data_IF_963000691122
#
_entry.id   IF_963000691122
#
_cell.length_a   1.000
_cell.length_b   1.000
_cell.length_c   1.000
_cell.angle_alpha   90.00
_cell.angle_beta   90.00
_cell.angle_gamma   90.00
#
_symmetry.space_group_name_H-M   'P 1'
#
loop_
_entity.id
_entity.type
_entity.pdbx_description
1 polymer ?
#
# COMPACT_ATOMS: atom_id res chain seq x y z
N UNK A 1 -0.57 -8.54 -41.84
CA UNK A 1 -1.12 -7.62 -40.51
C UNK A 1 -0.42 -7.47 -39.27
N UNK A 2 0.06 -5.79 -39.10
CA UNK A 2 0.83 -5.42 -38.48
C UNK A 2 0.34 -5.24 -36.80
N UNK A 3 0.98 -6.36 -36.06
CA UNK A 3 0.99 -6.80 -34.99
C UNK A 3 0.44 -5.33 -33.81
N UNK A 4 -0.89 -5.24 -33.70
CA UNK A 4 -1.18 -3.82 -32.89
C UNK A 4 -0.92 -4.04 -31.29
N UNK A 5 0.62 -4.43 -31.14
CA UNK A 5 1.02 -4.82 -29.33
C UNK A 5 0.96 -3.17 -28.72
N UNK A 6 1.08 -1.94 -29.55
CA UNK A 6 1.25 -0.89 -28.35
C UNK A 6 -0.13 -0.74 -27.70
N UNK A 7 -1.27 -0.65 -28.37
CA UNK A 7 -2.36 -0.45 -28.03
C UNK A 7 -3.25 -1.42 -26.50
N UNK A 8 -2.56 -2.83 -26.71
CA UNK A 8 -2.60 -3.33 -25.60
C UNK A 8 -2.13 -3.49 -24.20
N UNK A 9 -0.75 -2.93 -24.77
CA UNK A 9 0.14 -2.32 -23.49
C UNK A 9 -0.68 -1.45 -22.13
N UNK A 10 -1.28 -0.31 -23.53
CA UNK A 10 -1.95 0.76 -22.72
C UNK A 10 -3.12 0.04 -21.76
N UNK A 11 -3.45 -1.25 -22.42
CA UNK A 11 -4.65 -1.33 -21.57
C UNK A 11 -4.31 -2.48 -20.06
N UNK A 12 -3.22 -2.56 -20.37
CA UNK A 12 -2.66 -3.08 -19.34
C UNK A 12 -2.25 -2.16 -18.01
N UNK A 13 -1.86 -1.10 -18.70
CA UNK A 13 -1.56 -0.01 -17.40
C UNK A 13 -3.14 0.33 -16.72
N UNK A 14 -4.03 0.30 -17.31
CA UNK A 14 -5.16 0.96 -16.61
C UNK A 14 -5.97 -0.07 -16.00
N UNK A 15 -5.54 -1.32 -16.07
CA UNK A 15 -6.72 -2.46 -15.64
C UNK A 15 -5.60 -2.99 -14.57
N UNK A 16 -4.70 -1.78 -14.36
CA UNK A 16 -3.48 -2.01 -12.45
C UNK A 16 -5.06 -1.55 -11.79
N UNK A 17 -5.47 -2.28 -10.55
CA UNK A 17 -6.27 -1.35 -10.22
C UNK A 17 -5.22 -0.75 -9.20
N UNK A 18 -5.61 0.70 -9.58
CA UNK A 18 -5.16 2.31 -8.89
C UNK A 18 -5.25 2.31 -7.68
N UNK A 19 -4.28 1.30 -6.42
CA UNK A 19 -4.23 1.96 -5.37
C UNK A 19 -5.22 0.51 -4.32
N UNK A 20 -5.82 -0.35 -5.84
CA UNK A 20 -6.81 -2.04 -4.73
C UNK A 20 -5.85 -2.78 -3.92
N UNK A 21 -4.31 -2.34 -4.37
CA UNK A 21 -3.60 -3.29 -3.46
C UNK A 21 -2.91 -3.05 -2.45
N UNK A 22 -3.87 -2.34 -1.61
CA UNK A 22 -3.44 -1.00 -0.35
C UNK A 22 -4.82 -1.77 0.74
N UNK A 23 -5.50 -2.26 -0.20
CA UNK A 23 -6.63 -2.90 0.72
C UNK A 23 -6.76 -4.22 1.40
N UNK A 24 -6.99 -4.57 2.52
CA UNK A 24 -6.98 -5.88 3.28
C UNK A 24 -6.64 -6.67 3.50
N UNK A 25 -4.84 -6.78 3.39
CA UNK A 25 -3.77 -7.32 4.08
C UNK A 25 -3.19 -6.59 4.97
N UNK A 26 -3.18 -7.43 6.19
CA UNK A 26 -3.01 -7.53 7.31
C UNK A 26 -1.36 -6.62 7.81
N UNK A 27 -0.50 -6.70 6.66
CA UNK A 27 0.98 -6.12 6.24
C UNK A 27 1.47 -7.42 6.45
N UNK A 28 3.13 -7.89 5.79
CA UNK A 28 4.28 -8.30 6.57
C UNK A 28 4.89 -8.53 7.34
N UNK A 29 4.80 -9.22 8.05
CA UNK A 29 5.92 -8.74 9.62
C UNK A 29 7.23 -9.18 8.85
N UNK A 30 8.32 -8.21 9.48
CA UNK A 30 9.70 -8.30 9.11
C UNK A 30 10.40 -7.82 10.46
N UNK A 31 10.72 -8.44 10.68
CA UNK A 31 11.63 -8.56 12.26
C UNK A 31 12.12 -7.01 12.47
N UNK A 32 12.70 -6.22 11.41
CA UNK A 32 13.12 -5.03 11.79
C UNK A 32 12.41 -3.89 11.82
N UNK A 33 10.91 -4.21 11.35
CA UNK A 33 9.88 -3.02 10.89
C UNK A 33 8.67 -3.84 12.62
N UNK A 34 9.07 -4.74 12.88
CA UNK A 34 7.96 -5.33 13.85
C UNK A 34 8.84 -4.86 15.19
N UNK A 35 10.01 -4.74 14.83
CA UNK A 35 10.71 -3.72 16.73
C UNK A 35 10.40 -2.37 16.81
N UNK A 36 9.91 -1.72 15.74
CA UNK A 36 9.66 -0.57 15.87
C UNK A 36 7.36 -0.25 16.30
N UNK A 37 7.49 -1.84 16.10
CA UNK A 37 5.64 -2.00 16.20
C UNK A 37 5.00 -1.32 15.07
N UNK A 38 5.86 -1.12 13.37
CA UNK A 38 5.63 -1.28 12.79
C UNK A 38 4.79 -2.52 12.03
N UNK A 39 4.70 -2.47 10.46
CA UNK A 39 4.12 -3.61 9.65
C UNK A 39 4.41 -3.08 8.24
N UNK A 40 5.33 -4.17 7.47
CA UNK A 40 5.32 -3.60 5.73
C UNK A 40 3.89 -4.28 4.96
N UNK A 41 4.03 -2.76 4.09
CA UNK A 41 3.29 -2.64 3.29
C UNK A 41 3.33 -2.36 2.00
N UNK A 42 2.69 -2.36 0.50
CA UNK A 42 2.97 -1.67 -0.96
C UNK A 42 2.77 -0.63 -0.59
N UNK A 43 3.67 0.27 0.13
CA UNK A 43 2.59 1.70 0.44
C UNK A 43 2.06 2.16 1.89
N UNK A 44 2.05 2.75 2.60
CA UNK A 44 1.48 3.34 3.61
C UNK A 44 0.09 3.52 3.34
N UNK A 45 -0.89 3.30 4.20
CA UNK A 45 -2.35 3.59 4.26
C UNK A 45 -2.41 4.89 4.77
N UNK A 46 -3.56 5.65 4.33
CA UNK A 46 -3.82 6.51 5.33
C UNK A 46 -4.16 6.55 6.83
N UNK A 47 -3.52 7.11 7.65
CA UNK A 47 -3.36 7.48 9.04
C UNK A 47 -2.31 6.13 9.67
N UNK A 48 -1.49 6.06 8.38
CA UNK A 48 0.02 5.12 9.08
C UNK A 48 1.26 6.60 8.25
N UNK A 49 2.18 6.19 9.03
CA UNK A 49 3.55 6.82 8.68
C UNK A 49 4.14 6.14 8.53
N UNK A 50 4.96 6.56 7.13
CA UNK A 50 6.33 5.62 7.12
C UNK A 50 7.69 6.22 8.02
N UNK A 51 8.49 4.82 7.63
CA UNK A 51 9.60 4.95 8.57
C UNK A 51 10.59 4.25 7.49
N UNK A 52 10.53 3.20 7.01
CA UNK A 52 11.67 3.05 6.17
C UNK A 52 11.33 2.12 5.18
N UNK A 53 12.25 1.42 4.11
CA UNK A 53 11.55 0.32 3.17
C UNK A 53 11.99 -0.55 4.01
N UNK A 54 10.68 -1.49 3.65
CA UNK A 54 11.18 -3.20 3.78
C UNK A 54 11.70 -3.60 2.49
N UNK A 55 12.40 -4.51 2.27
CA UNK A 55 13.43 -5.46 1.27
C UNK A 55 13.19 -4.64 -0.22
N UNK A 56 13.30 -3.52 0.22
CA UNK A 56 13.20 -2.41 -1.00
C UNK A 56 12.44 -1.91 -2.04
N UNK A 57 10.96 -2.89 -1.83
CA UNK A 57 9.43 -2.35 -2.76
C UNK A 57 9.01 -2.06 -1.56
N UNK A 58 8.68 -2.50 -0.59
CA UNK A 58 7.70 -2.21 0.81
C UNK A 58 7.77 -0.81 1.33
N UNK A 59 6.84 -0.33 2.22
CA UNK A 59 7.28 0.32 2.91
C UNK A 59 6.63 -0.05 4.58
N UNK A 60 7.76 -0.16 5.79
CA UNK A 60 7.36 0.40 7.33
C UNK A 60 6.64 1.09 7.34
N UNK A 61 5.36 0.96 7.65
CA UNK A 61 4.35 1.77 8.61
C UNK A 61 3.97 1.64 9.80
N UNK A 62 3.79 2.71 10.70
CA UNK A 62 3.42 2.38 11.54
C UNK A 62 1.81 3.27 11.98
N UNK A 63 1.18 2.37 12.80
CA UNK A 63 -0.60 3.56 12.96
C UNK A 63 -0.12 4.97 13.62
N UNK A 64 -0.45 5.87 13.02
CA UNK A 64 -0.57 7.29 14.04
C UNK A 64 -1.36 7.06 14.97
N UNK A 65 -1.09 7.90 15.82
CA UNK A 65 -1.75 7.79 17.70
C UNK A 65 -2.53 9.04 17.68
N UNK A 66 -2.11 10.28 16.60
CA UNK A 66 -2.52 11.50 17.02
C UNK A 66 -2.67 12.38 15.62
N UNK A 67 -3.62 13.11 15.44
CA UNK A 67 -3.53 13.69 14.23
C UNK A 67 -4.11 13.08 13.09
N UNK A 68 -4.71 11.91 13.25
CA UNK A 68 -5.35 10.99 12.09
C UNK A 68 -6.17 11.95 11.16
N UNK A 69 -5.47 11.66 10.17
CA UNK A 69 -6.51 11.64 8.80
C UNK A 69 -8.00 11.89 8.91
N UNK A 70 -8.63 12.01 8.30
CA UNK A 70 -10.16 11.74 7.94
C UNK A 70 -10.30 10.86 7.16
N UNK A 71 -9.04 10.62 6.00
CA UNK A 71 -9.22 9.93 5.11
C UNK A 71 -8.91 8.46 5.78
N UNK A 72 -8.35 8.32 6.91
CA UNK A 72 -8.33 6.53 7.57
C UNK A 72 -9.54 6.10 7.98
N UNK A 73 -10.44 7.13 8.49
CA UNK A 73 -11.94 6.65 8.96
C UNK A 73 -12.51 5.87 7.34
N UNK A 74 -12.47 6.23 6.35
CA UNK A 74 -13.37 5.44 5.68
C UNK A 74 -12.20 4.02 5.45
N UNK A 75 -11.30 4.06 5.09
CA UNK A 75 -10.73 2.88 5.30
C UNK A 75 -10.66 1.76 5.89
N UNK A 76 -10.87 2.45 7.63
CA UNK A 76 -11.46 1.28 8.60
C UNK A 76 -12.79 0.97 8.74
N UNK A 77 -13.81 1.60 7.82
CA UNK A 77 -15.31 1.48 8.09
C UNK A 77 -15.44 0.89 7.13
N UNK A 78 -15.28 -0.68 6.77
CA UNK A 78 -16.04 -1.22 5.94
C UNK A 78 -16.47 -2.54 6.42
N UNK A 79 -17.63 -2.22 7.24
CA UNK A 79 -19.12 -2.94 7.80
C UNK A 79 -19.05 -3.94 6.80
#
# INVERSE_FOLDING_TARGET
MRRCLPGFLFLLVISLPSGNGLFGNDGVEVRSCSVLGGRCFFGCKSGWEWLAYCHSIMSCCKPLKEFIPPQAYEVSGSN
#
